data_IF_766352755441
#
_entry.id   IF_766352755441
#
_cell.length_a   1.000
_cell.length_b   1.000
_cell.length_c   1.000
_cell.angle_alpha   90.00
_cell.angle_beta   90.00
_cell.angle_gamma   90.00
#
_symmetry.space_group_name_H-M   'P 1'
#
loop_
_entity.id
_entity.type
_entity.pdbx_description
1 polymer ?
#
# COMPACT_ATOMS: atom_id res chain seq x y z
N UNK A 1 -22.34 12.11 6.58
CA UNK A 1 -24.06 11.30 6.91
C UNK A 1 -23.62 9.95 7.45
N UNK A 2 -23.24 8.92 6.69
CA UNK A 2 -23.20 7.43 7.53
C UNK A 2 -22.34 7.08 8.74
N UNK A 3 -21.20 8.22 8.84
CA UNK A 3 -19.95 8.03 10.19
C UNK A 3 -21.09 9.08 11.39
N UNK A 4 -21.77 9.92 11.15
CA UNK A 4 -22.26 10.70 12.09
C UNK A 4 -24.15 10.52 12.04
N UNK A 5 -24.55 9.10 11.59
CA UNK A 5 -25.71 9.14 11.32
C UNK A 5 -26.97 8.96 12.68
N UNK A 6 -25.65 9.04 13.76
CA UNK A 6 -27.03 9.53 15.07
C UNK A 6 -27.03 10.83 15.56
N UNK A 7 -26.13 11.48 14.89
CA UNK A 7 -26.64 13.17 15.22
C UNK A 7 -27.63 13.69 14.70
N UNK A 8 -27.78 13.06 12.80
CA UNK A 8 -28.93 13.63 12.03
C UNK A 8 -30.27 12.39 12.76
N UNK A 9 -29.97 11.90 13.60
CA UNK A 9 -31.16 11.28 14.12
C UNK A 9 -31.48 12.23 15.20
N UNK A 10 -30.88 12.54 16.20
CA UNK A 10 -30.92 13.02 17.31
C UNK A 10 -31.91 14.47 17.03
N UNK A 11 -31.06 14.83 16.02
CA UNK A 11 -31.58 15.88 15.93
C UNK A 11 -32.72 16.34 15.15
N UNK A 12 -33.95 14.99 14.87
CA UNK A 12 -34.51 14.81 13.64
C UNK A 12 -34.74 15.29 12.59
N UNK A 13 -33.64 15.66 11.67
CA UNK A 13 -33.46 15.41 10.73
C UNK A 13 -33.34 14.52 9.99
N UNK A 14 -33.14 13.42 10.19
CA UNK A 14 -33.38 12.34 9.10
C UNK A 14 -33.72 11.11 10.15
N UNK A 15 -34.82 10.62 9.27
CA UNK A 15 -35.07 9.14 9.78
C UNK A 15 -34.50 7.66 9.77
N UNK A 16 -34.46 6.81 10.25
CA UNK A 16 -33.60 5.53 10.59
C UNK A 16 -33.82 4.85 9.33
N UNK A 17 -34.83 5.05 8.80
CA UNK A 17 -35.59 4.45 7.22
C UNK A 17 -34.34 5.26 6.44
N UNK A 18 -34.43 6.45 6.38
CA UNK A 18 -33.67 7.41 5.50
C UNK A 18 -31.94 6.73 5.31
N UNK A 19 -31.56 6.38 6.58
CA UNK A 19 -30.82 6.79 7.20
C UNK A 19 -29.67 5.13 6.80
N UNK A 20 -30.93 4.06 6.47
CA UNK A 20 -30.50 2.90 6.29
C UNK A 20 -30.59 3.10 4.53
N UNK A 21 -31.49 3.56 3.59
CA UNK A 21 -31.70 3.89 2.27
C UNK A 21 -30.25 3.99 1.98
N UNK A 22 -30.01 5.52 2.50
CA UNK A 22 -28.39 5.96 2.31
C UNK A 22 -27.24 4.93 2.11
N UNK A 23 -27.19 4.14 3.04
CA UNK A 23 -25.84 2.94 3.33
C UNK A 23 -26.34 1.92 2.00
N UNK A 24 -27.55 1.42 2.02
CA UNK A 24 -27.47 0.33 1.10
C UNK A 24 -27.98 0.73 -0.26
N UNK A 25 -28.17 1.48 -0.83
CA UNK A 25 -28.57 2.31 -2.12
C UNK A 25 -27.50 3.10 -2.53
N UNK A 26 -27.66 4.47 -2.09
CA UNK A 26 -27.39 5.75 -2.52
C UNK A 26 -25.59 5.56 -1.94
N UNK A 27 -25.19 5.56 -1.26
CA UNK A 27 -23.44 4.72 -1.26
C UNK A 27 -22.79 3.86 -1.97
N UNK A 28 -23.28 2.70 -2.33
CA UNK A 28 -23.23 1.69 -2.87
C UNK A 28 -24.02 2.11 -4.29
N UNK A 29 -24.19 2.94 -4.72
CA UNK A 29 -24.68 3.03 -6.48
C UNK A 29 -23.88 4.01 -6.72
N UNK A 30 -23.15 5.34 -6.00
CA UNK A 30 -22.15 6.48 -5.88
C UNK A 30 -20.65 5.60 -6.35
N UNK A 31 -20.53 4.46 -5.44
CA UNK A 31 -19.50 3.86 -5.45
C UNK A 31 -19.20 3.13 -6.71
N UNK A 32 -20.30 2.76 -7.10
CA UNK A 32 -20.02 1.75 -8.53
C UNK A 32 -20.14 2.84 -9.50
N UNK A 33 -20.65 4.02 -9.37
CA UNK A 33 -20.36 4.92 -10.70
C UNK A 33 -19.24 5.55 -10.53
N UNK A 34 -18.10 5.97 -9.32
CA UNK A 34 -16.78 6.14 -9.28
C UNK A 34 -15.50 5.15 -9.57
N UNK A 35 -16.31 3.73 -9.54
CA UNK A 35 -15.57 3.25 -9.74
C UNK A 35 -14.31 3.08 -11.30
N UNK A 36 -14.95 2.87 -12.62
CA UNK A 36 -14.35 3.02 -13.55
C UNK A 36 -13.58 4.55 -13.58
N UNK A 37 -13.52 5.36 -12.93
CA UNK A 37 -12.88 6.77 -12.66
C UNK A 37 -11.87 6.80 -11.82
N UNK A 38 -12.01 5.90 -10.85
CA UNK A 38 -10.93 5.51 -9.27
C UNK A 38 -9.73 6.00 -9.89
N UNK A 39 -8.86 5.15 -10.83
CA UNK A 39 -7.52 5.28 -11.27
C UNK A 39 -7.00 6.77 -11.90
N UNK A 40 -8.42 7.47 -12.62
CA UNK A 40 -7.72 8.74 -13.54
C UNK A 40 -8.05 9.74 -12.43
N UNK A 41 -9.01 9.32 -11.41
CA UNK A 41 -8.82 10.25 -9.97
C UNK A 41 -7.84 10.34 -9.64
N UNK A 42 -6.61 9.29 -9.13
CA UNK A 42 -5.67 9.58 -7.87
C UNK A 42 -4.72 9.53 -9.45
N UNK A 43 -4.65 9.32 -10.49
CA UNK A 43 -3.97 10.13 -11.67
C UNK A 43 -3.70 11.78 -11.60
N UNK A 44 -4.67 11.96 -11.86
CA UNK A 44 -5.06 13.47 -11.66
C UNK A 44 -4.05 14.50 -10.86
N UNK A 45 -3.32 14.00 -9.72
CA UNK A 45 -2.72 14.17 -9.18
C UNK A 45 -0.91 14.31 -9.55
N UNK A 46 -0.61 13.43 -10.58
CA UNK A 46 0.52 13.46 -11.15
C UNK A 46 1.89 13.37 -10.46
N UNK A 47 1.52 11.99 -9.41
CA UNK A 47 2.64 11.83 -8.64
C UNK A 47 3.79 10.82 -9.66
N UNK A 48 5.00 11.57 -9.92
CA UNK A 48 6.14 10.68 -10.74
C UNK A 48 6.92 9.81 -9.54
N UNK A 49 7.30 7.98 -10.38
CA UNK A 49 6.89 7.35 -9.61
C UNK A 49 8.18 7.16 -8.41
N UNK A 50 9.39 8.29 -8.54
CA UNK A 50 10.76 8.29 -7.86
C UNK A 50 9.92 9.12 -6.54
N UNK A 51 8.74 10.51 -6.43
CA UNK A 51 8.19 10.80 -5.27
C UNK A 51 7.01 9.73 -4.53
N UNK A 52 6.40 8.84 -5.31
CA UNK A 52 5.75 7.83 -4.92
C UNK A 52 6.17 6.77 -4.36
N UNK A 53 7.10 6.22 -4.74
CA UNK A 53 8.43 5.62 -4.63
C UNK A 53 7.64 4.35 -3.71
N UNK A 54 6.39 3.93 -4.50
CA UNK A 54 5.85 2.36 -4.16
C UNK A 54 5.93 1.80 -5.46
N UNK A 55 5.86 0.25 -4.88
CA UNK A 55 5.70 -0.97 -6.16
C UNK A 55 4.37 -1.22 -6.50
N UNK A 56 3.38 -1.20 -5.42
CA UNK A 56 2.02 -1.31 -5.72
C UNK A 56 1.32 -0.48 -6.29
N UNK A 57 1.90 0.89 -6.34
CA UNK A 57 1.53 1.99 -7.02
C UNK A 57 2.05 2.42 -8.46
N UNK A 58 3.07 1.44 -8.63
CA UNK A 58 3.90 2.22 -10.28
C UNK A 58 2.97 2.24 -11.32
N UNK A 59 3.39 3.67 -11.69
CA UNK A 59 2.47 3.93 -13.18
C UNK A 59 2.57 3.13 -14.21
N UNK A 60 3.20 2.21 -14.33
CA UNK A 60 3.27 1.12 -15.12
C UNK A 60 2.90 -0.27 -15.30
N UNK A 61 2.25 -0.74 -14.03
CA UNK A 61 1.71 -1.83 -13.56
C UNK A 61 2.88 -2.98 -13.43
N UNK A 62 3.75 -2.32 -12.86
CA UNK A 62 5.07 -3.63 -13.37
C UNK A 62 5.21 -3.87 -11.83
N UNK A 63 4.50 -4.17 -10.98
CA UNK A 63 3.74 -4.39 -9.70
C UNK A 63 5.48 -6.00 -9.16
N UNK A 64 4.88 -6.88 -9.76
CA UNK A 64 5.29 -7.83 -9.10
C UNK A 64 7.35 -8.15 -9.80
N UNK A 65 7.56 -7.19 -10.38
CA UNK A 65 8.50 -7.23 -10.79
C UNK A 65 9.73 -6.67 -10.07
N UNK A 66 9.07 -4.74 -10.21
CA UNK A 66 9.82 -3.97 -9.10
C UNK A 66 10.10 -4.90 -7.74
N UNK A 67 8.66 -5.31 -7.15
CA UNK A 67 8.83 -5.81 -5.53
C UNK A 67 9.74 -6.85 -5.42
N UNK A 68 9.69 -8.08 -6.30
CA UNK A 68 10.91 -8.64 -6.61
C UNK A 68 12.27 -8.46 -6.52
N UNK A 69 12.18 -7.49 -7.61
CA UNK A 69 13.64 -6.63 -7.43
C UNK A 69 14.27 -5.93 -6.52
N UNK A 70 13.04 -5.40 -5.86
CA UNK A 70 13.56 -4.66 -4.49
C UNK A 70 13.93 -5.69 -3.13
N UNK A 71 13.00 -6.84 -3.25
CA UNK A 71 13.15 -7.76 -2.03
C UNK A 71 14.33 -8.74 -2.30
N UNK A 72 14.55 -8.48 -3.43
CA UNK A 72 16.13 -9.70 -3.84
C UNK A 72 17.60 -8.92 -3.69
N UNK A 73 17.12 -7.84 -4.96
CA UNK A 73 18.16 -7.05 -4.90
C UNK A 73 18.88 -5.77 -4.23
N UNK A 74 18.25 -5.10 -3.76
CA UNK A 74 18.40 -4.04 -2.58
C UNK A 74 18.22 -3.94 -1.10
N UNK A 75 17.50 -5.39 -1.11
CA UNK A 75 17.09 -5.70 0.28
C UNK A 75 18.89 -5.78 1.24
N UNK A 76 19.40 -4.95 2.01
CA UNK A 76 20.54 -5.39 2.32
C UNK A 76 20.57 -6.37 3.24
N UNK A 77 19.40 -7.66 4.15
CA UNK A 77 19.35 -8.26 4.52
C UNK A 77 20.25 -9.27 3.89
N UNK A 78 19.88 -9.70 2.24
CA UNK A 78 20.16 -10.85 1.51
C UNK A 78 21.24 -11.18 1.56
N UNK A 79 22.48 -9.77 1.89
CA UNK A 79 23.79 -10.23 1.71
C UNK A 79 24.23 -11.00 2.94
N UNK A 80 23.26 -11.07 4.23
CA UNK A 80 23.84 -11.59 5.15
C UNK A 80 23.23 -12.94 5.70
N UNK A 81 24.34 -13.86 6.04
CA UNK A 81 24.05 -15.28 6.71
C UNK A 81 24.17 -15.19 8.12
N UNK A 82 22.77 -15.70 8.31
CA UNK A 82 22.27 -15.54 9.76
C UNK A 82 22.42 -16.69 10.18
N UNK A 83 22.95 -16.91 11.28
CA UNK A 83 23.36 -18.47 12.15
C UNK A 83 21.81 -18.97 12.06
N UNK A 84 21.83 -19.86 11.71
CA UNK A 84 20.27 -20.83 11.87
C UNK A 84 20.10 -21.31 13.69
N UNK A 85 21.02 -21.02 14.07
CA UNK A 85 20.99 -21.96 15.50
C UNK A 85 21.06 -20.67 16.69
N UNK A 86 19.60 -20.59 17.28
CA UNK A 86 19.39 -19.21 18.00
C UNK A 86 20.41 -19.43 19.45
N UNK A 87 20.92 -20.66 19.83
CA UNK A 87 21.71 -20.56 21.18
C UNK A 87 23.25 -20.38 20.56
N UNK A 88 23.45 -19.53 19.51
CA UNK A 88 24.86 -19.46 19.10
C UNK A 88 25.27 -18.37 19.40
N UNK A 89 26.57 -17.85 20.01
CA UNK A 89 27.03 -16.29 20.20
C UNK A 89 27.54 -16.02 18.71
N UNK A 90 27.40 -16.56 18.44
CA UNK A 90 27.56 -15.77 16.86
C UNK A 90 26.03 -15.55 15.88
N UNK A 91 25.82 -14.19 15.42
CA UNK A 91 24.46 -14.06 15.14
C UNK A 91 24.64 -13.96 13.40
N UNK A 92 25.79 -13.33 12.72
CA UNK A 92 26.09 -13.59 11.62
C UNK A 92 27.39 -14.16 11.04
N UNK A 93 26.95 -15.27 10.78
CA UNK A 93 28.26 -16.22 9.71
C UNK A 93 28.71 -15.59 8.58
N UNK A 94 28.13 -14.91 8.01
CA UNK A 94 28.95 -14.26 6.97
C UNK A 94 28.34 -13.14 6.72
N UNK A 95 29.41 -11.85 6.00
CA UNK A 95 28.30 -10.84 5.50
C UNK A 95 29.42 -10.32 4.08
N UNK A 96 28.49 -10.32 3.32
CA UNK A 96 28.82 -9.78 2.00
C UNK A 96 28.01 -8.43 1.28
N UNK A 97 27.38 -8.17 2.40
CA UNK A 97 26.78 -6.55 2.15
C UNK A 97 27.56 -5.66 1.18
N UNK A 98 29.07 -5.91 1.27
CA UNK A 98 29.96 -4.98 0.37
C UNK A 98 30.46 -5.33 -0.63
N UNK A 99 30.30 -6.81 -1.06
CA UNK A 99 30.53 -7.07 -2.46
C UNK A 99 30.30 -6.64 -3.84
N UNK A 100 29.00 -6.13 -3.93
CA UNK A 100 28.72 -5.16 -5.15
C UNK A 100 29.06 -3.40 -4.97
N UNK A 101 30.14 -3.08 -3.71
CA UNK A 101 30.91 -1.82 -3.72
C UNK A 101 31.59 -1.93 -4.40
N UNK A 102 32.95 -3.13 -4.50
CA UNK A 102 34.20 -3.29 -5.16
C UNK A 102 34.28 -3.18 -6.42
N UNK A 103 32.82 -3.45 -6.99
CA UNK A 103 33.19 -4.18 -8.67
C UNK A 103 33.13 -3.41 -9.40
N UNK A 104 33.07 -1.49 -9.16
CA UNK A 104 32.65 -0.60 -9.51
C UNK A 104 33.70 0.65 -9.19
N UNK A 105 34.96 0.35 -8.86
CA UNK A 105 36.14 1.15 -9.27
C UNK A 105 36.73 0.39 -9.84
#
# INVERSE_FOLDING_TARGET
>A
LEKEASEFYSSSALTVRQIQLVRTKSVMQLLADIRPHALRLVDAWQFPDWQLDSSLGRKDGKVYEDMFYRASQLNPLNGLTIDPYPESDVLIKKDETNRGLQAKL
#
